data_IF_201156910159
#
_entry.id   IF_201156910159
#
_cell.length_a   1.000
_cell.length_b   1.000
_cell.length_c   1.000
_cell.angle_alpha   90.00
_cell.angle_beta   90.00
_cell.angle_gamma   90.00
#
_symmetry.space_group_name_H-M   'P 1'
#
loop_
_entity.id
_entity.type
_entity.pdbx_description
1 polymer ?
#
# COMPACT_ATOMS: atom_id res chain seq x y z
N UNK A 1 17.01 -12.83 2.92
CA UNK A 1 16.87 -11.36 2.33
C UNK A 1 18.36 -10.85 2.52
N UNK A 2 19.54 -11.20 3.23
CA UNK A 2 20.79 -11.03 3.27
C UNK A 2 21.37 -11.50 2.41
N UNK A 3 21.28 -12.53 1.19
CA UNK A 3 21.92 -12.49 -0.13
C UNK A 3 21.84 -11.85 -0.99
N UNK A 4 20.88 -11.02 -0.85
CA UNK A 4 19.89 -9.85 -2.04
C UNK A 4 21.01 -8.70 -2.17
N UNK A 5 21.37 -8.39 -3.32
CA UNK A 5 21.76 -6.68 -3.68
C UNK A 5 21.45 -5.64 -3.14
N UNK A 6 21.47 -4.61 -2.54
CA UNK A 6 20.98 -3.68 -2.20
C UNK A 6 20.01 -3.47 -2.98
N UNK A 7 20.05 -3.04 -4.31
CA UNK A 7 18.80 -2.52 -5.27
C UNK A 7 18.00 -3.55 -5.48
N UNK A 8 18.13 -4.74 -5.68
CA UNK A 8 16.95 -5.80 -5.04
C UNK A 8 16.34 -5.58 -3.53
N UNK A 9 17.25 -5.28 -2.67
CA UNK A 9 16.30 -5.48 -1.38
C UNK A 9 15.19 -4.13 -1.19
N UNK A 10 16.07 -3.13 -1.93
CA UNK A 10 15.38 -1.69 -2.25
C UNK A 10 14.00 -2.21 -2.54
N UNK A 11 13.86 -2.47 -3.82
CA UNK A 11 12.49 -3.61 -4.68
C UNK A 11 11.77 -3.80 -3.94
N UNK A 12 12.76 -4.88 -3.51
CA UNK A 12 11.46 -5.86 -2.56
C UNK A 12 10.98 -5.17 -1.31
N UNK A 13 11.52 -3.90 -0.93
CA UNK A 13 10.86 -3.54 0.54
C UNK A 13 9.86 -2.26 -0.26
N UNK A 14 9.71 -2.04 -1.56
CA UNK A 14 9.58 -1.01 -2.04
C UNK A 14 7.91 -2.16 -2.30
N UNK A 15 7.88 -2.92 -3.32
CA UNK A 15 6.89 -3.96 -3.07
C UNK A 15 6.78 -4.41 -2.47
N UNK A 16 7.31 -4.88 -0.88
CA UNK A 16 6.25 -5.15 0.32
C UNK A 16 4.99 -3.56 0.80
N UNK A 17 5.79 -2.63 0.63
CA UNK A 17 4.79 -1.32 0.97
C UNK A 17 3.96 -1.52 0.19
N UNK A 18 3.79 -1.33 -1.23
CA UNK A 18 2.73 -1.75 -2.36
C UNK A 18 1.99 -2.40 -1.93
N UNK A 19 2.05 -3.76 -1.79
CA UNK A 19 0.99 -4.78 -1.35
C UNK A 19 -0.12 -4.17 -0.31
N UNK A 20 0.79 -3.41 0.58
CA UNK A 20 0.38 -3.40 2.10
C UNK A 20 -0.70 -2.13 1.76
N UNK A 21 -0.34 -1.11 1.41
CA UNK A 21 -1.12 -0.16 0.37
C UNK A 21 -2.18 -0.37 -0.33
N UNK A 22 -2.04 -1.28 -1.25
CA UNK A 22 -3.55 -1.87 -1.93
C UNK A 22 -4.16 -2.15 -0.80
N UNK A 23 -4.16 -2.26 0.24
CA UNK A 23 -5.27 -2.47 1.58
C UNK A 23 -6.08 -1.26 1.75
N UNK A 24 -7.22 -1.85 1.98
CA UNK A 24 -8.30 -0.32 2.24
C UNK A 24 -9.57 -0.97 2.95
N UNK A 25 -9.72 -0.14 4.05
CA UNK A 25 -11.27 -0.73 4.16
C UNK A 25 -12.36 -0.09 3.89
N UNK A 26 -13.40 -1.16 3.96
CA UNK A 26 -14.69 -0.81 3.24
C UNK A 26 -15.64 -0.73 4.07
N UNK A 27 -16.02 0.13 3.34
CA UNK A 27 -17.34 0.68 4.47
C UNK A 27 -18.32 -0.35 4.73
N UNK A 28 -18.83 -1.22 3.64
CA UNK A 28 -19.53 -3.02 3.98
C UNK A 28 -18.74 -3.43 4.82
N UNK A 29 -17.48 -4.12 5.17
CA UNK A 29 -16.74 -5.01 5.28
C UNK A 29 -16.93 -3.70 7.73
N UNK A 30 -17.16 -2.40 7.84
CA UNK A 30 -16.82 -1.94 9.12
C UNK A 30 -17.46 -2.46 10.22
N UNK A 31 -18.98 -3.20 9.98
CA UNK A 31 -19.92 -4.08 11.06
C UNK A 31 -19.19 -5.41 11.20
N UNK A 32 -17.75 -5.89 10.58
CA UNK A 32 -17.25 -7.36 11.40
C UNK A 32 -15.62 -6.65 11.56
N UNK A 33 -15.48 -5.86 10.96
CA UNK A 33 -13.91 -5.36 11.52
C UNK A 33 -13.86 -4.00 12.35
N UNK A 34 -15.12 -3.24 12.60
CA UNK A 34 -14.79 -2.30 13.55
C UNK A 34 -14.15 -0.97 12.81
N UNK A 35 -13.55 -1.39 11.52
CA UNK A 35 -12.60 -0.56 10.86
C UNK A 35 -13.59 0.49 10.24
N UNK A 36 -13.36 1.82 10.51
CA UNK A 36 -14.32 2.90 9.30
C UNK A 36 -13.80 2.73 7.77
N UNK A 37 -14.63 2.48 7.03
CA UNK A 37 -14.65 2.18 5.57
C UNK A 37 -13.99 3.82 5.04
N UNK A 38 -12.94 4.04 3.95
CA UNK A 38 -12.44 5.06 3.43
C UNK A 38 -12.71 4.99 1.94
N UNK A 39 -12.82 6.03 1.47
CA UNK A 39 -13.17 6.04 0.41
C UNK A 39 -12.05 7.22 -0.90
N UNK A 40 -11.00 6.64 -1.17
CA UNK A 40 -9.98 7.31 -1.91
C UNK A 40 -9.98 7.70 -3.62
N UNK A 41 -10.22 9.16 -3.56
CA UNK A 41 -10.20 9.80 -5.06
C UNK A 41 -8.54 9.22 -5.55
N UNK A 42 -9.21 9.23 -7.08
CA UNK A 42 -8.16 8.56 -8.10
C UNK A 42 -6.79 9.54 -7.85
N UNK A 43 -6.97 10.75 -7.65
CA UNK A 43 -6.03 11.89 -7.56
C UNK A 43 -4.93 11.44 -6.47
N UNK A 44 -5.98 10.98 -5.12
CA UNK A 44 -4.78 10.33 -4.15
C UNK A 44 -4.42 9.53 -4.16
N UNK A 45 -4.76 8.64 -4.85
CA UNK A 45 -4.42 7.23 -5.19
C UNK A 45 -2.93 7.28 -6.16
N UNK A 46 -2.96 8.38 -7.21
CA UNK A 46 -1.82 8.39 -7.85
C UNK A 46 -0.72 9.24 -7.03
N UNK A 47 -0.87 9.91 -6.65
CA UNK A 47 -0.36 10.49 -5.52
C UNK A 47 0.29 9.77 -4.46
N UNK A 48 -0.36 8.60 -3.79
CA UNK A 48 0.36 7.89 -2.64
C UNK A 48 0.67 7.27 -3.23
N UNK A 49 1.21 6.57 -4.94
CA UNK A 49 1.75 5.44 -5.55
C UNK A 49 3.01 6.13 -6.22
N UNK A 50 2.70 7.25 -6.75
CA UNK A 50 4.40 7.93 -6.65
C UNK A 50 5.04 8.17 -5.56
N UNK A 51 4.45 8.39 -4.54
CA UNK A 51 5.87 8.36 -3.34
C UNK A 51 6.08 6.88 -2.57
N UNK A 52 5.44 6.18 -3.47
CA UNK A 52 6.34 4.69 -2.75
C UNK A 52 7.27 4.64 -3.85
N UNK A 53 6.81 4.93 -5.33
CA UNK A 53 7.85 4.46 -6.40
C UNK A 53 8.51 5.50 -6.61
N UNK A 54 8.73 6.11 -6.45
CA UNK A 54 9.86 7.38 -6.52
C UNK A 54 10.47 7.52 -4.82
#
# INVERSE_FOLDING_TARGET
MDELSEDDKLTVARARKIQRFLSQPFQVAEVFTGTPGKFVSLQETIKGFNMILK
#
